data_IF_534512819518
#
_entry.id   IF_534512819518
#
_cell.length_a   1.000
_cell.length_b   1.000
_cell.length_c   1.000
_cell.angle_alpha   90.00
_cell.angle_beta   90.00
_cell.angle_gamma   90.00
#
_symmetry.space_group_name_H-M   'P 1'
#
loop_
_entity.id
_entity.type
_entity.pdbx_description
1 polymer ?
#
# COMPACT_ATOMS: atom_id res chain seq x y z
N UNK A 1 3.77 -11.91 -7.46
CA UNK A 1 2.18 -10.77 -7.70
C UNK A 1 2.27 -10.36 -6.54
N UNK A 2 2.30 -9.25 -6.30
CA UNK A 2 1.79 -8.71 -5.20
C UNK A 2 0.30 -8.04 -5.76
N UNK A 3 -0.68 -8.22 -5.22
CA UNK A 3 -2.47 -7.65 -4.83
C UNK A 3 -1.92 -6.72 -3.73
N UNK A 4 -2.49 -5.66 -3.92
CA UNK A 4 -3.00 -4.49 -2.94
C UNK A 4 -4.96 -3.87 -2.82
N UNK A 5 -5.84 -4.92 -2.10
CA UNK A 5 -6.94 -4.66 -2.22
C UNK A 5 -7.45 -3.77 -1.48
N UNK A 6 -8.25 -2.66 -1.51
CA UNK A 6 -8.51 -1.32 -0.33
C UNK A 6 -7.99 -1.00 0.27
N UNK A 7 -6.85 -0.79 0.38
CA UNK A 7 -5.90 -0.57 1.20
C UNK A 7 -5.99 0.65 1.97
N UNK A 8 -6.73 0.74 3.11
CA UNK A 8 -6.62 2.04 3.57
C UNK A 8 -5.77 2.36 4.87
N UNK A 9 -5.24 3.45 4.89
CA UNK A 9 -4.11 3.75 6.89
C UNK A 9 -4.60 5.10 6.89
N UNK A 10 -5.20 5.13 8.06
CA UNK A 10 -6.09 6.08 8.85
C UNK A 10 -4.93 5.97 10.32
N UNK A 11 -5.07 7.21 10.54
CA UNK A 11 -4.59 7.68 12.01
C UNK A 11 -6.12 8.57 12.45
N UNK A 12 -5.65 9.16 13.69
CA UNK A 12 -6.87 9.72 14.28
C UNK A 12 -7.05 10.96 13.23
N UNK A 13 -5.94 11.85 12.79
CA UNK A 13 -6.62 13.05 12.22
C UNK A 13 -6.17 12.98 10.28
N UNK A 14 -5.05 12.08 10.29
CA UNK A 14 -5.05 11.85 8.72
C UNK A 14 -5.13 10.82 8.05
N UNK A 15 -5.99 10.31 7.11
CA UNK A 15 -5.42 9.32 6.19
C UNK A 15 -4.48 9.18 4.91
N UNK A 16 -3.15 8.95 5.51
CA UNK A 16 -2.57 9.14 3.86
C UNK A 16 -2.64 8.27 2.93
N UNK A 17 -3.67 7.14 3.12
CA UNK A 17 -4.09 6.02 2.11
C UNK A 17 -5.11 5.90 2.20
N UNK A 18 -5.83 6.38 1.19
CA UNK A 18 -7.45 6.11 0.98
C UNK A 18 -8.05 5.24 -0.10
N UNK A 19 -8.25 3.88 0.23
CA UNK A 19 -8.92 2.85 -0.71
C UNK A 19 -7.93 2.85 -2.24
N UNK A 20 -6.83 2.38 -1.18
CA UNK A 20 -5.75 1.92 -2.68
C UNK A 20 -5.78 0.79 -3.13
N UNK A 21 -5.48 0.15 -4.78
CA UNK A 21 -5.86 -0.71 -5.18
C UNK A 21 -4.98 -0.97 -6.68
N UNK A 22 -3.95 -1.83 -6.31
CA UNK A 22 -3.04 -2.50 -7.53
C UNK A 22 -2.70 -3.11 -7.10
N UNK A 23 -1.96 -4.00 -8.99
CA UNK A 23 -1.42 -5.12 -8.46
C UNK A 23 0.00 -5.45 -9.31
N UNK A 24 0.62 -5.80 -8.90
CA UNK A 24 2.45 -5.56 -9.42
C UNK A 24 2.64 -7.04 -9.43
N UNK A 25 3.12 -7.52 -11.03
CA UNK A 25 3.92 -8.79 -11.46
C UNK A 25 4.98 -9.13 -11.40
N UNK A 26 5.18 -10.76 -11.43
CA UNK A 26 6.99 -11.00 -11.15
C UNK A 26 7.56 -9.95 -13.04
N UNK A 27 8.53 -9.90 -12.69
CA UNK A 27 9.04 -8.95 -12.98
C UNK A 27 9.29 -7.06 -13.68
N UNK A 28 7.91 -7.18 -13.23
CA UNK A 28 7.45 -5.40 -13.47
C UNK A 28 8.30 -4.89 -12.21
N UNK A 29 9.08 -3.82 -13.24
CA UNK A 29 9.76 -2.29 -12.37
C UNK A 29 9.00 -0.70 -12.38
N UNK A 30 8.23 -1.11 -10.73
CA UNK A 30 7.51 -0.14 -10.39
C UNK A 30 8.31 0.84 -9.70
N UNK A 31 7.71 2.61 -9.78
CA UNK A 31 8.18 3.46 -8.63
C UNK A 31 6.93 4.18 -8.58
N UNK A 32 7.07 4.82 -7.11
CA UNK A 32 5.83 5.39 -6.83
C UNK A 32 6.50 6.68 -6.50
N UNK A 33 5.69 7.77 -7.00
CA UNK A 33 6.40 9.14 -7.42
C UNK A 33 4.67 10.05 -6.69
N UNK A 34 4.96 11.23 -6.20
CA UNK A 34 3.85 12.03 -5.62
C UNK A 34 4.57 13.18 -5.33
N UNK A 35 3.99 14.47 -4.63
CA UNK A 35 4.26 15.42 -3.65
C UNK A 35 5.10 14.94 -2.46
N UNK A 36 5.42 15.91 -1.65
CA UNK A 36 5.79 15.68 -0.24
C UNK A 36 4.54 15.19 0.60
N UNK A 37 4.20 14.59 1.30
CA UNK A 37 3.07 14.04 2.38
C UNK A 37 2.09 13.36 1.54
N UNK A 38 1.94 12.84 -0.01
CA UNK A 38 1.24 12.20 -0.48
C UNK A 38 1.27 10.36 -0.12
N UNK A 39 1.35 10.35 1.18
CA UNK A 39 1.47 8.93 1.75
C UNK A 39 2.03 7.97 1.28
N UNK A 40 3.72 8.10 0.42
CA UNK A 40 4.56 7.37 -0.57
C UNK A 40 4.86 6.72 0.40
N UNK A 41 6.05 7.19 1.41
CA UNK A 41 6.50 6.30 2.60
C UNK A 41 5.99 5.60 3.46
N UNK A 42 4.19 5.59 3.63
CA UNK A 42 2.99 4.86 3.99
C UNK A 42 3.04 3.70 3.50
N UNK A 43 2.79 3.74 2.47
CA UNK A 43 2.38 2.65 1.13
C UNK A 43 3.33 1.92 1.52
N UNK A 44 4.79 1.93 1.23
CA UNK A 44 5.80 1.43 1.09
C UNK A 44 6.14 0.70 2.33
N UNK A 45 5.86 1.47 3.10
CA UNK A 45 5.69 0.63 4.94
C UNK A 45 4.58 -0.39 4.95
N UNK A 46 3.54 -0.03 4.50
CA UNK A 46 2.62 -1.39 4.81
C UNK A 46 2.64 -2.42 3.42
N UNK A 47 3.29 -2.23 2.60
CA UNK A 47 3.43 -3.44 1.46
C UNK A 47 5.06 -3.90 1.81
N UNK A 48 5.69 -3.31 3.05
CA UNK A 48 6.84 -4.54 3.55
C UNK A 48 6.51 -4.92 5.03
N UNK A 49 4.90 -4.80 5.17
CA UNK A 49 5.08 -5.68 6.00
C UNK A 49 5.44 -4.46 7.56
N UNK A 50 5.79 -3.11 7.40
CA UNK A 50 6.07 -2.80 8.73
C UNK A 50 5.35 -1.64 9.30
N UNK A 51 4.21 -1.72 8.83
CA UNK A 51 2.84 -1.12 8.95
C UNK A 51 1.54 -1.86 8.28
N UNK A 52 0.56 -2.13 9.73
CA UNK A 52 -0.60 -2.70 9.47
C UNK A 52 -1.24 -1.67 8.82
N UNK A 53 -2.11 -2.55 7.73
CA UNK A 53 -3.37 -1.28 7.26
C UNK A 53 -4.42 -1.19 7.96
N UNK A 54 -5.20 0.03 7.77
CA UNK A 54 -6.47 0.13 8.92
C UNK A 54 -7.36 -0.64 8.49
N UNK A 55 -7.84 -0.77 6.84
CA UNK A 55 -8.42 -1.80 6.36
C UNK A 55 -7.84 -2.31 5.07
N UNK A 56 -8.59 -3.62 4.58
CA UNK A 56 -8.01 -3.96 2.99
C UNK A 56 -6.80 -5.06 3.19
N UNK A 57 -5.97 -5.62 2.71
CA UNK A 57 -5.23 -6.33 2.51
C UNK A 57 -4.11 -6.29 1.48
N UNK A 58 -3.14 -7.04 1.70
CA UNK A 58 -2.08 -7.36 0.82
C UNK A 58 -1.65 -8.38 1.04
N UNK A 59 -1.50 -8.95 -0.62
CA UNK A 59 -1.74 -10.40 -1.05
C UNK A 59 0.40 -10.76 -1.60
N UNK A 60 1.28 -11.16 -1.35
CA UNK A 60 2.45 -11.43 -2.10
C UNK A 60 2.28 -13.23 -2.67
N UNK A 61 2.24 -13.34 -3.34
CA UNK A 61 2.02 -14.82 -4.47
C UNK A 61 0.80 -15.26 -3.64
N UNK A 62 -0.58 -14.58 -3.25
CA UNK A 62 -1.38 -15.08 -2.88
C UNK A 62 -1.33 -15.65 -1.07
N UNK A 63 -0.64 -15.32 -0.35
CA UNK A 63 -0.25 -15.35 0.92
C UNK A 63 -0.42 -13.89 1.39
N UNK A 64 -1.23 -13.91 2.29
CA UNK A 64 -1.50 -12.49 3.17
C UNK A 64 -0.55 -12.08 4.56
#
# INVERSE_FOLDING_TARGET
MIEVKTVTKSYEDITPLQDVNFCIDGGDFVSVIGPSGSGKTTLLNVMAGLLTPTKGEIMVDGTS
#
